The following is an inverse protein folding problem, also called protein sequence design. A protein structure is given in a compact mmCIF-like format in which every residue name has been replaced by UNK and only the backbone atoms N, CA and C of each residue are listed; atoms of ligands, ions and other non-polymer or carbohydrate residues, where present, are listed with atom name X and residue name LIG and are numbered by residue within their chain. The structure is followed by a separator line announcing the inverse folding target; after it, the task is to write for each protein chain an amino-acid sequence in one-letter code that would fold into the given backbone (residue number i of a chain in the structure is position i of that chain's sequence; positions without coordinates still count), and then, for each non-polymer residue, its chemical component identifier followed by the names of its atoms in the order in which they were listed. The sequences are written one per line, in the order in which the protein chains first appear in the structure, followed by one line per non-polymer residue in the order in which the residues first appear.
data_IF_539469754785
#
_entry.id   IF_539469754785
#
_cell.length_a   1.000
_cell.length_b   1.000
_cell.length_c   1.000
_cell.angle_alpha   90.00
_cell.angle_beta   90.00
_cell.angle_gamma   90.00
#
_symmetry.space_group_name_H-M   'P 1'
#
loop_
_entity.id
_entity.type
_entity.pdbx_description
1 polymer ?
#
# COMPACT_ATOMS: atom_id res chain seq x y z
N UNK A 1 -14.16 -33.97 -5.09
CA UNK A 1 -15.42 -33.16 -5.25
C UNK A 1 -14.34 -31.58 -5.93
N UNK A 2 -14.35 -31.71 -7.20
CA UNK A 2 -13.68 -31.06 -8.04
C UNK A 2 -12.64 -30.04 -8.06
N UNK A 3 -11.75 -30.15 -8.45
CA UNK A 3 -10.13 -28.75 -8.83
C UNK A 3 -11.11 -28.03 -9.55
N UNK A 4 -11.93 -27.77 -10.38
CA UNK A 4 -12.31 -27.11 -10.97
C UNK A 4 -12.52 -25.47 -10.89
N UNK A 5 -12.82 -25.06 -9.76
CA UNK A 5 -12.91 -23.83 -9.46
C UNK A 5 -11.89 -23.06 -9.53
N UNK A 6 -10.73 -23.62 -9.10
CA UNK A 6 -9.76 -23.01 -8.68
C UNK A 6 -8.71 -21.93 -10.27
N UNK A 7 -9.18 -22.68 -11.48
CA UNK A 7 -8.02 -22.38 -12.06
C UNK A 7 -9.74 -20.72 -12.66
N UNK A 8 -10.20 -21.03 -12.88
CA UNK A 8 -11.37 -20.27 -12.68
C UNK A 8 -11.00 -18.71 -12.46
N UNK A 9 -10.83 -19.29 -10.94
CA UNK A 9 -10.75 -18.00 -10.08
C UNK A 9 -9.71 -17.21 -10.42
N UNK A 10 -8.61 -17.99 -10.24
CA UNK A 10 -7.15 -17.34 -11.14
C UNK A 10 -7.24 -16.65 -12.26
N UNK A 11 -7.98 -17.34 -13.55
CA UNK A 11 -7.83 -16.61 -14.53
C UNK A 11 -8.85 -14.87 -14.19
N UNK A 12 -10.00 -15.36 -13.58
CA UNK A 12 -10.47 -14.45 -13.10
C UNK A 12 -9.95 -13.09 -12.57
N UNK A 13 -9.14 -13.48 -11.79
CA UNK A 13 -8.28 -12.57 -11.18
C UNK A 13 -6.76 -11.80 -11.94
N UNK A 14 -6.20 -12.35 -12.57
CA UNK A 14 -5.81 -12.14 -13.70
C UNK A 14 -6.52 -11.21 -14.83
N UNK A 15 -7.65 -11.56 -14.83
CA UNK A 15 -8.12 -10.95 -15.76
C UNK A 15 -7.97 -9.17 -15.04
N UNK A 16 -8.65 -8.97 -14.33
CA UNK A 16 -9.21 -7.89 -12.92
C UNK A 16 -7.68 -7.42 -12.72
N UNK A 17 -6.99 -7.76 -12.24
CA UNK A 17 -5.50 -6.80 -12.15
C UNK A 17 -5.22 -6.64 -13.53
N UNK A 18 -4.98 -7.22 -14.69
CA UNK A 18 -4.16 -6.72 -16.06
C UNK A 18 -5.03 -5.40 -15.99
N UNK A 19 -6.62 -5.37 -16.34
CA UNK A 19 -7.57 -4.49 -16.46
C UNK A 19 -7.44 -3.18 -15.25
N UNK A 20 -7.23 -3.36 -14.25
CA UNK A 20 -6.93 -2.66 -13.27
C UNK A 20 -5.75 -1.98 -13.48
N UNK A 21 -4.42 -2.55 -14.14
CA UNK A 21 -3.10 -1.96 -14.44
C UNK A 21 -3.17 -1.16 -15.47
N UNK A 22 -4.37 -1.56 -16.54
CA UNK A 22 -4.80 -0.09 -17.54
C UNK A 22 -5.15 0.62 -17.37
N UNK A 23 -5.78 0.80 -16.50
CA UNK A 23 -6.86 1.96 -15.89
C UNK A 23 -5.63 2.73 -15.59
N UNK A 24 -4.53 2.23 -14.11
CA UNK A 24 -3.77 2.99 -13.38
C UNK A 24 -2.74 3.36 -14.73
N UNK A 25 -2.31 2.84 -15.75
CA UNK A 25 -1.15 3.06 -16.79
C UNK A 25 -1.68 4.40 -17.86
N UNK A 26 -3.12 4.15 -18.37
CA UNK A 26 -3.82 5.08 -18.79
C UNK A 26 -3.89 6.42 -18.22
N UNK A 27 -4.17 6.87 -16.51
CA UNK A 27 -4.03 7.28 -15.58
C UNK A 27 -2.53 8.18 -15.46
N UNK A 28 -1.88 7.38 -15.14
CA UNK A 28 -0.07 7.87 -14.98
C UNK A 28 0.13 8.77 -16.79
N UNK A 29 -0.18 8.33 -17.39
CA UNK A 29 -0.24 8.48 -19.82
C UNK A 29 -0.43 9.78 -19.41
N UNK A 30 -1.85 9.67 -18.80
CA UNK A 30 -2.59 11.35 -18.46
C UNK A 30 -2.14 12.57 -17.84
N UNK A 31 -1.97 11.85 -16.81
CA UNK A 31 -1.63 12.92 -15.30
C UNK A 31 -0.28 13.39 -15.78
N UNK A 32 -0.05 14.67 -15.47
CA UNK A 32 1.53 15.37 -15.10
C UNK A 32 1.69 15.56 -13.45
N UNK A 33 2.75 16.13 -13.02
CA UNK A 33 3.22 16.38 -11.74
C UNK A 33 2.08 17.37 -11.11
N UNK A 34 1.66 18.36 -12.50
CA UNK A 34 0.81 19.29 -11.87
C UNK A 34 -0.59 19.06 -10.99
N UNK A 35 -0.93 18.00 -12.03
CA UNK A 35 -2.16 17.61 -11.68
C UNK A 35 -1.75 16.46 -10.20
N UNK A 36 -0.92 15.44 -10.29
CA UNK A 36 -0.63 14.25 -9.31
C UNK A 36 -0.91 15.17 -7.92
N UNK A 37 -0.09 16.27 -7.94
CA UNK A 37 0.39 17.20 -6.94
C UNK A 37 -0.71 17.97 -6.43
N UNK A 38 -1.95 18.37 -7.24
CA UNK A 38 -2.74 19.49 -7.25
C UNK A 38 -3.32 19.45 -5.85
N UNK A 39 -3.25 20.94 -4.47
CA UNK A 39 -4.09 20.65 -3.55
C UNK A 39 -4.96 21.50 -4.17
N UNK A 40 -6.57 21.05 -3.74
CA UNK A 40 -7.98 21.16 -4.14
C UNK A 40 -8.18 21.77 -2.98
N UNK A 41 -8.31 21.70 -1.38
CA UNK A 41 -8.88 22.08 -0.50
C UNK A 41 -8.68 21.08 0.92
N UNK A 42 -8.04 21.74 2.11
CA UNK A 42 -7.98 21.18 3.15
C UNK A 42 -9.13 19.91 3.36
N UNK A 43 -8.29 18.88 4.13
CA UNK A 43 -9.19 17.69 4.27
C UNK A 43 -9.46 16.40 3.21
N UNK A 44 -9.30 17.07 1.97
CA UNK A 44 -8.78 16.61 0.52
C UNK A 44 -7.45 16.03 0.39
N UNK A 45 -7.32 14.66 -0.22
CA UNK A 45 -5.94 13.94 0.04
C UNK A 45 -5.45 14.27 -1.71
N UNK A 46 -4.19 15.01 -1.93
CA UNK A 46 -3.65 14.58 -3.72
C UNK A 46 -3.51 13.25 -4.46
N UNK A 47 -3.79 13.30 -5.41
CA UNK A 47 -3.69 12.39 -5.97
C UNK A 47 -2.22 11.47 -6.16
N UNK A 48 -1.32 11.88 -5.47
CA UNK A 48 -0.15 11.90 -5.47
C UNK A 48 -0.45 11.06 -4.08
N UNK A 49 -0.61 10.84 -3.12
CA UNK A 49 -1.13 10.24 -2.17
C UNK A 49 -1.98 8.49 -2.24
N UNK A 50 -2.98 9.09 -3.22
CA UNK A 50 -3.63 7.58 -3.80
C UNK A 50 -2.86 7.00 -4.63
N UNK A 51 -1.99 7.36 -5.71
CA UNK A 51 -1.58 6.77 -6.09
C UNK A 51 -0.20 6.08 -5.31
N UNK A 52 0.51 6.98 -4.49
CA UNK A 52 1.76 5.96 -3.60
C UNK A 52 0.99 5.14 -2.94
N UNK A 53 0.15 5.12 -2.08
CA UNK A 53 -0.66 4.75 -1.16
C UNK A 53 -1.14 3.07 -2.05
N UNK A 54 -1.75 3.15 -2.97
CA UNK A 54 -2.06 1.67 -3.53
C UNK A 54 -1.23 1.09 -3.86
N UNK A 55 0.05 1.60 -4.61
CA UNK A 55 0.98 0.90 -5.43
C UNK A 55 2.03 0.41 -4.11
N UNK A 56 1.98 1.24 -3.11
CA UNK A 56 2.80 0.98 -1.79
C UNK A 56 2.28 -0.33 -1.31
N UNK A 57 0.89 -0.29 -0.76
CA UNK A 57 0.22 -1.10 -0.49
C UNK A 57 0.22 -2.35 -1.36
N UNK A 58 0.12 -2.56 -2.58
CA UNK A 58 0.20 -3.93 -3.22
C UNK A 58 1.63 -4.37 -3.30
N UNK A 59 2.73 -3.56 -3.13
CA UNK A 59 4.03 -4.04 -2.58
C UNK A 59 4.34 -4.91 -1.59
N UNK A 60 3.78 -4.07 -0.12
CA UNK A 60 3.94 -4.82 0.93
C UNK A 60 2.67 -6.25 1.14
N UNK A 61 1.56 -5.78 0.57
CA UNK A 61 1.08 -7.06 0.69
C UNK A 61 1.07 -8.33 -0.09
N UNK A 62 1.78 -7.98 -1.48
CA UNK A 62 2.32 -8.88 -2.05
C UNK A 62 3.64 -9.62 -1.49
N UNK A 63 4.10 -8.89 -1.07
CA UNK A 63 5.74 -9.36 -0.32
C UNK A 63 5.00 -10.46 0.98
N UNK A 64 4.09 -10.29 1.58
CA UNK A 64 3.56 -10.63 2.64
C UNK A 64 2.95 -12.32 2.42
N UNK A 65 2.27 -12.14 0.70
CA UNK A 65 1.76 -13.46 0.70
C UNK A 65 2.42 -14.13 -0.28
N UNK A 66 3.95 -13.53 -1.01
CA UNK A 66 4.70 -14.51 -1.89
C UNK A 66 6.05 -14.26 -0.90
N UNK A 67 6.18 -13.82 -0.11
CA UNK A 67 7.46 -13.90 0.24
C UNK A 67 8.18 -12.84 -0.09
N UNK A 68 9.54 -12.22 0.80
CA UNK A 68 10.64 -11.48 0.02
C UNK A 68 10.64 -10.41 0.51
N UNK A 69 11.10 -9.44 0.23
CA UNK A 69 11.07 -7.79 -0.24
C UNK A 69 10.38 -6.81 -0.63
N UNK A 70 9.58 -5.80 -0.55
CA UNK A 70 9.21 -5.03 -0.83
C UNK A 70 10.05 -3.80 -1.99
N UNK A 71 9.78 -3.38 -2.97
CA UNK A 71 10.18 -3.05 -3.66
C UNK A 71 11.04 -1.40 -3.42
N UNK A 72 9.62 -1.27 -2.87
CA UNK A 72 10.03 0.64 -2.27
C UNK A 72 10.91 0.64 -0.89
N UNK A 73 12.10 1.12 -0.54
CA UNK A 73 12.80 1.54 -0.32
C UNK A 73 13.67 2.11 -0.02
N UNK A 74 14.55 3.12 0.49
CA UNK A 74 15.62 4.35 0.65
C UNK A 74 15.92 4.35 -0.02
N UNK A 75 16.48 3.47 -1.23
CA UNK A 75 16.48 4.06 -2.87
C UNK A 75 15.75 4.89 -3.36
N UNK A 76 14.66 4.26 -3.53
CA UNK A 76 13.15 4.48 -4.48
C UNK A 76 12.73 5.60 -3.70
N UNK A 77 12.78 5.97 -1.99
CA UNK A 77 12.02 6.79 -1.46
C UNK A 77 13.19 8.06 -2.13
N UNK A 78 14.32 8.03 -1.91
CA UNK A 78 14.80 9.10 -2.53
C UNK A 78 14.99 9.79 -4.30
N UNK A 79 14.47 8.40 -5.02
CA UNK A 79 14.77 8.44 -6.75
C UNK A 79 13.77 9.40 -7.07
N UNK A 80 12.43 8.72 -6.09
CA UNK A 80 10.88 9.43 -6.45
C UNK A 80 10.56 10.67 -5.50
N UNK A 81 11.68 10.94 -4.86
CA UNK A 81 11.71 12.35 -4.11
C UNK A 81 10.16 12.44 -3.32
N UNK A 82 9.59 11.89 -2.60
CA UNK A 82 8.40 11.56 -2.07
C UNK A 82 8.77 12.67 -0.42
N UNK A 83 7.52 13.84 -0.62
CA UNK A 83 7.57 14.50 0.36
C UNK A 83 7.37 13.73 2.10
N UNK A 84 6.79 12.69 1.48
CA UNK A 84 6.36 11.81 3.08
C UNK A 84 6.86 10.38 2.20
N UNK A 85 7.31 9.74 2.65
CA UNK A 85 8.09 8.47 1.85
C UNK A 85 7.31 6.95 2.73
N UNK A 86 6.50 7.74 3.65
CA UNK A 86 6.03 6.44 4.55
C UNK A 86 4.10 5.88 3.96
N UNK A 87 3.62 5.05 4.39
CA UNK A 87 2.52 4.79 3.53
C UNK A 87 1.42 5.36 4.17
N UNK A 88 1.89 6.24 5.50
CA UNK A 88 0.50 7.08 6.25
C UNK A 88 -0.11 6.49 7.29
N UNK A 89 0.12 5.47 7.52
CA UNK A 89 -0.74 4.44 8.94
C UNK A 89 -1.20 4.88 9.68
N UNK A 90 0.15 5.80 10.20
CA UNK A 90 0.32 6.95 11.75
C UNK A 90 0.13 8.43 11.48
N UNK A 91 -0.05 8.74 10.62
CA UNK A 91 -0.45 10.07 10.19
C UNK A 91 -1.75 10.81 10.07
N UNK A 92 -2.24 11.53 9.77
CA UNK A 92 -3.28 12.09 10.44
C UNK A 92 -4.12 12.67 8.98
N UNK A 93 -5.04 13.25 8.37
CA UNK A 93 -5.45 13.52 6.82
C UNK A 93 -5.01 15.09 6.62
N UNK A 94 -4.73 15.44 7.30
CA UNK A 94 -4.08 17.15 7.40
C UNK A 94 -2.47 16.89 6.90
N UNK A 95 -1.74 15.80 7.80
CA UNK A 95 -0.52 15.60 7.39
C UNK A 95 0.04 15.08 6.17
N UNK A 96 -1.17 14.45 5.96
CA UNK A 96 -1.22 13.54 4.24
C UNK A 96 -1.37 14.54 3.07
N UNK A 97 -2.23 15.73 3.43
CA UNK A 97 -2.52 16.81 2.00
C UNK A 97 -1.11 17.41 1.72
N UNK A 98 -0.19 16.97 2.05
CA UNK A 98 0.95 17.45 2.14
C UNK A 98 2.03 16.23 1.28
N UNK A 99 1.54 15.38 0.91
CA UNK A 99 2.08 14.42 0.12
C UNK A 99 2.33 14.73 -1.61
N UNK A 100 3.49 14.83 -1.60
CA UNK A 100 3.65 15.13 -3.22
C UNK A 100 5.06 13.92 -3.80
N UNK A 101 5.15 14.07 -5.16
CA UNK A 101 6.14 13.50 -5.88
C UNK A 101 6.33 14.16 -6.42
N UNK A 102 7.88 14.03 -6.12
CA UNK A 102 9.06 15.04 -6.49
C UNK A 102 9.41 14.89 -8.17
N UNK A 103 9.51 13.93 -8.21
CA UNK A 103 10.20 13.01 -9.38
C UNK A 103 8.94 11.73 -10.12
N UNK A 104 8.09 12.23 -10.72
CA UNK A 104 6.86 11.73 -11.18
C UNK A 104 7.15 11.03 -12.47
N UNK A 105 8.31 10.96 -13.34
CA UNK A 105 8.91 9.64 -13.81
C UNK A 105 9.65 8.55 -12.77
N UNK A 106 10.32 8.88 -12.36
CA UNK A 106 10.56 7.18 -11.14
C UNK A 106 9.77 7.18 -10.58
N UNK A 107 8.77 7.67 -10.07
CA UNK A 107 7.16 7.11 -9.56
C UNK A 107 6.76 5.93 -10.77
N UNK A 108 6.51 6.49 -11.80
CA UNK A 108 6.30 5.67 -12.79
C UNK A 108 6.83 4.67 -12.95
N UNK A 109 7.96 4.34 -12.78
CA UNK A 109 9.11 3.17 -12.79
C UNK A 109 8.94 2.21 -11.54
N UNK A 110 8.68 3.01 -10.60
CA UNK A 110 8.92 2.60 -9.15
C UNK A 110 7.42 1.49 -9.47
N UNK A 111 5.95 2.60 -9.47
CA UNK A 111 4.78 1.69 -10.16
C UNK A 111 5.58 0.37 -11.38
N UNK A 112 5.39 0.86 -12.53
CA UNK A 112 5.77 -0.45 -13.44
C UNK A 112 6.43 -1.37 -12.63
N UNK A 113 7.43 -1.07 -11.48
CA UNK A 113 8.06 -2.66 -11.39
C UNK A 113 7.56 -3.21 -10.03
N UNK A 114 6.34 -3.00 -9.36
CA UNK A 114 5.87 -3.41 -8.64
C UNK A 114 4.50 -3.77 -9.26
N UNK A 115 3.72 -3.45 -10.25
CA UNK A 115 2.74 -4.60 -11.07
C UNK A 115 3.68 -5.43 -11.97
N UNK A 116 4.84 -5.08 -12.88
CA UNK A 116 5.34 -6.52 -13.53
C UNK A 116 5.53 -7.26 -12.41
N UNK A 117 6.03 -7.14 -10.86
CA UNK A 117 6.26 -8.24 -10.43
C UNK A 117 5.39 -9.49 -9.50
N UNK A 118 4.13 -8.45 -9.41
CA UNK A 118 2.58 -8.70 -9.41
C UNK A 118 2.12 -9.73 -10.78
N UNK A 119 2.22 -9.44 -11.61
CA UNK A 119 2.16 -9.78 -12.75
C UNK A 119 2.54 -11.21 -13.36
N UNK A 120 3.88 -11.37 -12.97
CA UNK A 120 4.66 -11.92 -13.06
C UNK A 120 4.48 -12.96 -12.26
N UNK A 121 4.42 -13.23 -11.25
CA UNK A 121 3.95 -14.10 -10.02
C UNK A 121 2.74 -14.67 -10.26
N UNK A 122 1.40 -13.40 -10.65
CA UNK A 122 0.28 -14.44 -11.17
C UNK A 122 0.20 -15.40 -12.57
N UNK A 123 1.39 -15.20 -13.43
CA UNK A 123 1.57 -15.95 -14.09
C UNK A 123 1.98 -17.39 -14.08
N UNK A 124 2.82 -17.11 -12.76
CA UNK A 124 3.37 -18.76 -12.21
C UNK A 124 2.55 -19.58 -11.41
N UNK A 125 2.29 -20.57 -12.26
CA UNK A 125 1.57 -22.02 -11.83
C UNK A 125 1.87 -22.05 -10.12
N UNK A 126 3.07 -21.94 -9.93
CA UNK A 126 3.26 -22.50 -8.21
C UNK A 126 2.78 -21.16 -7.38
N UNK A 127 2.85 -19.62 -7.72
CA UNK A 127 2.27 -18.67 -7.33
C UNK A 127 0.84 -18.55 -7.03
N UNK A 128 0.26 -19.19 -8.05
CA UNK A 128 -1.42 -19.28 -7.84
C UNK A 128 -1.99 -19.91 -6.77
N UNK A 129 -1.15 -21.41 -6.92
CA UNK A 129 -1.46 -22.24 -5.45
C UNK A 129 -1.60 -21.74 -4.42
N UNK A 130 -0.51 -20.63 -4.12
CA UNK A 130 -0.50 -19.81 -2.59
C UNK A 130 -1.40 -18.63 -2.77
N UNK A 131 -2.66 -18.33 -3.85
CA UNK A 131 -3.61 -17.56 -3.46
C UNK A 131 -4.63 -18.28 -3.43
N UNK A 132 -5.19 -19.70 -3.88
CA UNK A 132 -5.85 -20.89 -3.77
C UNK A 132 -5.99 -21.63 -2.28
N UNK A 133 -4.87 -21.49 -1.82
CA UNK A 133 -4.53 -22.34 -0.51
C UNK A 133 -4.00 -21.09 0.27
N UNK A 134 -4.51 -19.68 1.21
CA UNK A 134 -3.69 -19.55 2.04
C UNK A 134 -4.11 -20.34 3.26
N UNK A 135 -2.97 -20.82 4.00
CA UNK A 135 -2.56 -21.67 5.38
C UNK A 135 -3.52 -20.24 6.08
N UNK A 136 -4.62 -20.73 6.36
CA UNK A 136 -5.71 -19.95 7.55
C UNK A 136 -4.63 -19.44 8.74
N UNK A 137 -4.00 -20.08 9.10
CA UNK A 137 -3.33 -20.13 9.90
C UNK A 137 -1.69 -19.10 9.87
N UNK A 138 -0.91 -18.97 8.77
CA UNK A 138 0.25 -18.22 8.59
C UNK A 138 0.09 -16.46 8.27
N UNK A 139 -1.13 -15.98 7.75
CA UNK A 139 -1.75 -14.88 7.63
C UNK A 139 -2.05 -14.30 8.82
N UNK A 140 -2.56 -14.51 9.66
CA UNK A 140 -3.21 -13.99 10.93
C UNK A 140 -1.53 -13.70 11.87
N UNK A 141 -0.34 -14.69 12.07
CA UNK A 141 0.89 -14.17 12.59
C UNK A 141 1.45 -13.58 11.73
N UNK A 142 1.71 -13.22 10.48
CA UNK A 142 2.55 -12.58 9.81
C UNK A 142 2.27 -11.48 9.58
N UNK A 143 0.57 -11.42 9.41
CA UNK A 143 0.10 -9.55 9.81
C UNK A 143 0.83 -9.08 11.22
N UNK A 144 0.93 -10.14 12.41
CA UNK A 144 1.36 -9.64 13.71
C UNK A 144 2.71 -9.31 13.96
N UNK A 145 3.40 -10.04 12.73
CA UNK A 145 4.76 -9.67 12.95
C UNK A 145 4.90 -8.30 11.91
N UNK A 146 4.54 -8.24 10.76
CA UNK A 146 4.24 -6.96 9.90
C UNK A 146 4.18 -5.42 10.43
N UNK A 147 3.23 -5.68 11.32
CA UNK A 147 2.37 -4.82 12.15
C UNK A 147 3.35 -4.30 13.97
N UNK A 148 4.31 -4.92 13.94
CA UNK A 148 5.35 -4.52 15.05
C UNK A 148 6.39 -3.22 14.23
N UNK A 149 6.35 -2.82 15.09
CA UNK A 149 7.56 -1.75 14.78
C UNK A 149 8.81 -2.37 15.35
N UNK A 150 9.93 -1.58 14.35
CA UNK A 150 11.63 -2.10 14.94
C UNK A 150 11.49 -2.31 16.03
N UNK A 151 11.27 -0.92 16.93
CA UNK A 151 11.32 -0.37 18.18
C UNK A 151 10.51 -0.95 19.74
N UNK A 152 10.00 -1.96 19.54
CA UNK A 152 9.29 -3.06 20.27
C UNK A 152 8.97 -2.26 22.14
N UNK A 153 8.53 -0.60 21.99
CA UNK A 153 8.21 0.42 22.80
C UNK A 153 6.48 0.36 22.27
N UNK A 154 6.26 -0.16 23.34
CA UNK A 154 4.73 0.21 23.65
C UNK A 154 4.53 1.57 24.34
N UNK A 155 3.92 2.85 23.96
CA UNK A 155 3.65 3.78 25.00
C UNK A 155 3.09 3.10 26.11
N UNK A 156 3.16 3.87 27.62
CA UNK A 156 2.81 3.42 28.57
C UNK A 156 1.57 3.95 28.40
N UNK A 157 0.63 3.07 29.22
CA UNK A 157 -0.83 3.01 29.21
C UNK A 157 -1.56 4.45 30.28
N UNK A 158 -0.75 5.98 30.37
CA UNK A 158 -1.47 6.53 30.82
C UNK A 158 -2.64 6.80 31.55
N UNK A 159 -3.27 6.31 32.32
CA UNK A 159 -4.40 6.63 32.67
C UNK A 159 -4.50 8.31 33.74
N UNK A 160 -5.40 8.51 32.83
CA UNK A 160 -5.52 10.37 33.37
C UNK A 160 -6.83 10.46 33.79
N UNK A 161 -6.52 9.88 35.34
CA UNK A 161 -7.92 9.87 35.90
C UNK A 161 -8.29 11.63 36.15
N UNK A 162 -9.45 12.14 34.95
CA UNK A 162 -10.33 13.02 35.50
C UNK A 162 -11.14 13.22 36.48
N UNK A 163 -10.15 13.70 37.69
CA UNK A 163 -11.14 13.94 38.70
C UNK A 163 -11.84 15.58 38.62
N UNK A 164 -13.44 14.87 38.69
CA UNK A 164 -14.41 15.55 38.60
C UNK A 164 -14.74 16.72 39.68
N UNK A 165 -13.79 17.85 39.87
CA UNK A 165 -14.17 18.87 41.15
C UNK A 165 -15.28 19.67 40.50
N UNK A 166 -16.61 19.39 41.27
CA UNK A 166 -17.58 20.10 41.47
C UNK A 166 -17.33 20.93 42.84
N UNK A 167 -17.42 22.01 42.71
CA UNK A 167 -17.30 23.19 43.38
C UNK A 167 -18.08 24.58 42.84
N UNK A 168 -19.30 24.72 43.07
CA UNK A 168 -19.99 25.58 43.85
C UNK A 168 -19.92 26.99 43.71
N UNK A 169 -20.34 28.27 42.83
CA UNK A 169 -20.94 29.63 43.20
C UNK A 169 -21.40 29.79 41.79
#
# INVERSE_FOLDING_TARGET
MDDMTDPLILDSFRRRFAALRSLYDDALATMGPEHVNHFERAGVLPIAFSLFHITNMIDVTFCVIAGGSPVWNDEWARRVEMSIPDHGKHRTVEEMVDQRIGNYDEFRRYFAQVWDKVAAWLADPAGADQILRPGADDLRDDKRLALRDPEGSLPPTGTTERRLDRERR
#
